data_IF_776450392955
#
_entry.id   IF_776450392955
#
_cell.length_a   1.000
_cell.length_b   1.000
_cell.length_c   1.000
_cell.angle_alpha   90.00
_cell.angle_beta   90.00
_cell.angle_gamma   90.00
#
_symmetry.space_group_name_H-M   'P 1'
#
loop_
_entity.id
_entity.type
_entity.pdbx_description
1 polymer ?
#
# COMPACT_ATOMS: atom_id res chain seq x y z
N UNK A 1 -6.84 -6.67 -11.84
CA UNK A 1 -8.06 -6.86 -11.28
C UNK A 1 -9.07 -6.92 -12.06
N UNK A 2 -10.25 -6.86 -11.56
CA UNK A 2 -11.53 -7.61 -12.04
C UNK A 2 -12.78 -6.53 -11.09
N UNK A 3 -13.70 -5.91 -12.07
CA UNK A 3 -14.65 -5.10 -11.93
C UNK A 3 -16.05 -6.01 -12.37
N UNK A 4 -16.76 -6.17 -11.64
CA UNK A 4 -18.41 -6.91 -11.70
C UNK A 4 -19.29 -5.96 -11.22
N UNK A 5 -20.51 -6.21 -11.73
CA UNK A 5 -21.77 -5.70 -10.96
C UNK A 5 -22.46 -6.63 -9.92
N UNK A 6 -22.64 -5.60 -8.89
CA UNK A 6 -23.37 -6.64 -7.85
C UNK A 6 -25.01 -6.21 -8.40
N UNK A 7 -25.87 -6.88 -8.87
CA UNK A 7 -26.49 -6.82 -9.40
C UNK A 7 -28.10 -6.78 -8.55
N UNK A 8 -27.32 -7.41 -6.98
CA UNK A 8 -28.81 -6.98 -6.22
C UNK A 8 -28.82 -5.86 -5.39
N UNK A 9 -27.40 -5.17 -6.09
CA UNK A 9 -27.52 -3.68 -5.08
C UNK A 9 -26.95 -2.48 -6.32
N UNK A 10 -27.46 -2.84 -7.78
CA UNK A 10 -26.67 -2.32 -8.70
C UNK A 10 -25.56 -1.49 -8.16
N UNK A 11 -24.80 -1.81 -7.68
CA UNK A 11 -23.31 -1.22 -7.38
C UNK A 11 -21.92 -2.22 -8.05
N UNK A 12 -21.14 -1.42 -8.59
CA UNK A 12 -20.11 -1.99 -9.22
C UNK A 12 -18.68 -2.63 -8.10
N UNK A 13 -18.36 -3.42 -7.83
CA UNK A 13 -17.58 -3.99 -6.78
C UNK A 13 -16.12 -4.78 -7.91
N UNK A 14 -15.30 -4.03 -7.05
CA UNK A 14 -13.94 -4.91 -7.73
C UNK A 14 -13.71 -6.17 -6.34
N UNK A 15 -12.83 -6.67 -7.52
CA UNK A 15 -12.84 -8.21 -7.27
C UNK A 15 -11.17 -8.56 -6.74
N UNK A 16 -10.64 -7.66 -6.76
CA UNK A 16 -8.66 -7.15 -6.38
C UNK A 16 -8.38 -6.08 -6.65
N UNK A 17 -7.74 -5.81 -6.49
CA UNK A 17 -6.73 -4.03 -6.25
C UNK A 17 -7.61 -3.38 -6.57
N UNK A 18 -8.09 -2.06 -5.96
CA UNK A 18 -9.46 -0.72 -6.36
C UNK A 18 -8.17 0.11 -5.95
N UNK A 19 -7.58 0.53 -4.94
CA UNK A 19 -7.05 1.45 -4.22
C UNK A 19 -6.13 1.90 -5.42
N UNK A 20 -5.69 3.31 -5.21
CA UNK A 20 -4.83 3.93 -5.96
C UNK A 20 -4.41 5.23 -5.32
N UNK A 21 -3.53 5.83 -5.04
CA UNK A 21 -2.70 6.44 -4.47
C UNK A 21 -2.03 7.62 -5.37
N UNK A 22 -3.16 8.66 -5.70
CA UNK A 22 -2.69 9.48 -6.69
C UNK A 22 -1.68 10.11 -6.81
N UNK A 23 -1.11 10.80 -5.59
CA UNK A 23 0.65 10.88 -5.18
C UNK A 23 1.85 10.44 -5.91
N UNK A 24 1.21 8.90 -5.67
CA UNK A 24 2.68 7.45 -5.46
C UNK A 24 2.54 6.92 -7.24
N UNK A 25 0.92 6.61 -7.56
CA UNK A 25 0.70 5.78 -8.96
C UNK A 25 0.69 6.53 -10.09
N UNK A 26 1.60 7.66 -10.35
CA UNK A 26 1.69 8.71 -11.52
C UNK A 26 1.45 7.81 -12.70
N UNK A 27 1.79 6.75 -12.92
CA UNK A 27 1.64 5.40 -14.13
C UNK A 27 -0.36 5.47 -14.55
N UNK A 28 -0.93 5.29 -13.02
CA UNK A 28 -2.27 4.86 -13.40
C UNK A 28 -2.70 5.92 -13.57
N UNK A 29 -2.31 6.96 -13.13
CA UNK A 29 -3.38 8.11 -12.77
C UNK A 29 -3.09 8.53 -14.57
N UNK A 30 -1.78 8.94 -14.83
CA UNK A 30 -1.68 8.65 -16.49
C UNK A 30 -2.52 8.71 -17.44
N UNK A 31 -3.08 6.90 -17.05
CA UNK A 31 -3.42 6.24 -18.11
C UNK A 31 -5.07 6.22 -17.90
N UNK A 32 -5.75 6.51 -16.57
CA UNK A 32 -7.01 7.01 -16.39
C UNK A 32 -7.32 8.31 -16.97
N UNK A 33 -6.32 8.80 -16.89
CA UNK A 33 -6.36 10.27 -17.41
C UNK A 33 -6.43 10.16 -19.01
N UNK A 34 -5.77 9.77 -19.87
CA UNK A 34 -5.68 9.45 -21.23
C UNK A 34 -6.86 8.48 -22.09
N UNK A 35 -7.69 8.04 -20.49
CA UNK A 35 -8.52 7.13 -21.06
C UNK A 35 -10.18 7.80 -20.97
N UNK A 36 -10.24 8.91 -20.40
CA UNK A 36 -11.37 9.71 -19.62
C UNK A 36 -11.64 8.98 -18.78
N UNK A 37 -10.85 8.37 -17.76
CA UNK A 37 -11.67 7.62 -16.89
C UNK A 37 -11.06 8.69 -15.15
N UNK A 38 -12.10 9.07 -14.51
CA UNK A 38 -12.38 9.40 -13.34
C UNK A 38 -11.69 8.97 -12.63
N UNK A 39 -10.90 9.75 -10.85
CA UNK A 39 -10.66 9.23 -10.03
C UNK A 39 -11.99 9.82 -8.88
N UNK A 40 -12.21 9.07 -8.14
CA UNK A 40 -13.00 8.99 -6.71
C UNK A 40 -12.04 9.37 -6.13
N UNK A 41 -12.49 10.35 -5.38
CA UNK A 41 -11.52 10.46 -3.89
C UNK A 41 -12.35 9.78 -3.22
N UNK A 42 -11.63 8.63 -2.35
CA UNK A 42 -12.69 7.96 -0.96
C UNK A 42 -12.84 9.17 0.19
N UNK A 43 -14.69 8.78 0.29
CA UNK A 43 -15.21 9.67 1.58
C UNK A 43 -15.14 8.80 2.35
N UNK A 44 -13.97 9.25 3.41
CA UNK A 44 -14.07 8.54 4.61
C UNK A 44 -15.48 7.99 5.02
N UNK A 45 -15.81 7.32 4.84
CA UNK A 45 -17.33 6.25 5.71
C UNK A 45 -17.25 6.65 6.95
N UNK A 46 -18.15 7.35 8.03
CA UNK A 46 -17.75 8.13 9.34
C UNK A 46 -17.85 6.96 10.00
N UNK A 47 -17.45 5.41 10.03
CA UNK A 47 -16.60 4.90 11.52
C UNK A 47 -16.11 5.87 11.72
N UNK A 48 -16.64 5.84 13.37
CA UNK A 48 -15.33 5.96 14.39
C UNK A 48 -14.50 5.30 14.84
N UNK A 49 -13.28 5.79 13.94
CA UNK A 49 -12.12 5.65 14.28
C UNK A 49 -11.59 6.21 15.59
N UNK A 50 -11.78 5.41 16.80
CA UNK A 50 -11.29 5.80 18.33
C UNK A 50 -9.54 5.30 17.78
N UNK A 51 -9.03 6.54 18.01
CA UNK A 51 -7.23 6.20 17.77
C UNK A 51 -7.14 5.06 19.12
N UNK A 52 -6.51 3.56 18.79
CA UNK A 52 -6.44 2.64 19.16
C UNK A 52 -4.68 2.88 20.46
N UNK A 53 -4.06 4.02 20.36
CA UNK A 53 -3.33 4.70 21.05
C UNK A 53 -3.51 6.02 21.68
N UNK A 54 -3.03 5.70 22.82
CA UNK A 54 -2.62 7.05 23.65
C UNK A 54 -1.38 7.37 23.82
N UNK A 55 -0.99 9.04 24.14
CA UNK A 55 -0.41 9.93 23.42
C UNK A 55 1.15 9.15 23.94
N UNK A 56 1.62 8.69 24.78
CA UNK A 56 2.72 7.47 24.78
C UNK A 56 3.11 6.81 24.40
N UNK A 57 1.99 5.56 23.55
CA UNK A 57 1.95 4.76 22.70
C UNK A 57 2.13 5.31 21.05
N UNK A 58 1.25 6.33 21.05
CA UNK A 58 1.61 6.71 19.67
C UNK A 58 2.67 7.79 19.19
N UNK A 59 3.34 7.70 20.61
CA UNK A 59 5.14 8.85 20.18
C UNK A 59 6.02 7.79 19.76
N UNK A 60 5.61 6.52 20.69
CA UNK A 60 6.11 5.17 20.10
C UNK A 60 6.11 4.70 18.92
N UNK A 61 4.54 4.69 18.40
CA UNK A 61 4.35 4.17 17.44
C UNK A 61 5.23 5.26 16.12
N UNK A 62 5.04 6.74 16.04
CA UNK A 62 6.03 7.54 15.95
C UNK A 62 7.25 7.20 15.61
N UNK A 63 8.42 6.78 16.37
CA UNK A 63 9.25 6.49 16.48
C UNK A 63 9.55 5.16 15.76
N UNK A 64 8.60 4.23 15.74
CA UNK A 64 8.72 3.13 14.69
C UNK A 64 8.67 3.65 13.08
N UNK A 65 7.73 4.41 12.85
CA UNK A 65 7.43 4.90 11.76
C UNK A 65 8.93 5.72 10.97
N UNK A 66 9.39 6.43 12.00
CA UNK A 66 10.47 7.32 11.55
C UNK A 66 12.02 6.11 11.31
N UNK A 67 11.69 5.20 12.10
CA UNK A 67 13.10 4.04 12.11
C UNK A 67 12.50 3.30 10.73
N UNK A 68 11.40 2.89 10.09
CA UNK A 68 11.53 2.54 9.24
C UNK A 68 11.79 3.13 7.73
N UNK A 69 11.46 4.91 8.19
CA UNK A 69 11.91 5.72 6.81
C UNK A 69 13.43 5.54 7.16
N UNK A 70 14.13 5.20 7.82
CA UNK A 70 15.75 5.33 8.03
C UNK A 70 16.08 4.21 7.75
N UNK A 71 15.50 3.10 7.59
CA UNK A 71 15.90 1.88 7.11
C UNK A 71 15.64 1.62 5.31
N UNK A 72 14.85 2.14 4.83
CA UNK A 72 14.02 2.84 3.90
C UNK A 72 14.50 3.04 2.76
N UNK A 73 15.29 4.39 3.57
CA UNK A 73 16.09 5.44 2.81
C UNK A 73 17.36 4.88 2.38
N UNK A 74 17.56 3.70 2.49
CA UNK A 74 19.09 2.86 2.00
C UNK A 74 18.66 1.72 0.82
N UNK A 75 17.31 2.21 0.01
CA UNK A 75 17.00 1.38 -0.71
C UNK A 75 16.92 2.28 -1.58
N UNK A 76 17.70 2.26 -3.41
CA UNK A 76 18.05 2.94 -4.33
C UNK A 76 17.39 2.16 -5.39
N UNK A 77 16.41 2.73 -5.34
CA UNK A 77 15.84 2.10 -7.14
C UNK A 77 16.49 2.31 -8.24
N UNK A 78 17.57 3.08 -8.56
CA UNK A 78 18.06 3.34 -9.73
C UNK A 78 19.31 2.25 -9.69
N UNK A 79 19.75 1.91 -8.61
CA UNK A 79 20.94 0.48 -8.77
C UNK A 79 19.90 -0.76 -8.64
N UNK A 80 20.06 -1.62 -9.69
CA UNK A 80 19.58 -2.94 -9.68
C UNK A 80 19.79 -4.18 -9.28
N UNK A 81 20.89 -3.66 -7.97
CA UNK A 81 21.34 -4.56 -7.43
C UNK A 81 21.13 -3.91 -5.93
N UNK A 82 20.49 -2.87 -5.61
CA UNK A 82 20.38 -2.37 -4.36
C UNK A 82 19.89 -3.85 -3.31
N UNK A 83 19.53 -4.40 -3.29
CA UNK A 83 19.16 -5.57 -2.15
C UNK A 83 20.32 -6.02 -1.52
N UNK A 84 20.95 -5.79 -2.35
CA UNK A 84 22.75 -6.70 -1.61
C UNK A 84 23.32 -5.07 -0.57
N UNK A 85 23.02 -4.24 -0.85
CA UNK A 85 23.22 -2.89 -0.03
C UNK A 85 22.66 -3.15 1.57
N UNK A 86 21.66 -3.98 1.41
CA UNK A 86 20.66 -4.18 2.59
C UNK A 86 20.49 -5.31 2.91
N UNK A 87 21.69 -6.12 2.66
CA UNK A 87 21.26 -7.36 2.71
C UNK A 87 21.18 -7.99 4.50
N UNK A 88 21.12 -6.54 4.94
CA UNK A 88 21.58 -7.12 6.55
C UNK A 88 19.86 -6.81 7.20
N UNK A 89 19.17 -5.88 6.45
CA UNK A 89 17.89 -6.00 6.82
C UNK A 89 17.05 -7.30 6.45
N UNK A 90 17.38 -8.08 5.44
CA UNK A 90 16.65 -9.33 4.73
C UNK A 90 16.83 -10.14 6.13
N UNK A 91 15.76 -9.72 6.66
CA UNK A 91 15.14 -11.01 8.00
C UNK A 91 13.94 -10.78 7.87
N UNK A 92 13.09 -11.92 8.94
CA UNK A 92 11.98 -12.14 8.72
C UNK A 92 11.18 -10.82 9.53
N UNK A 93 10.12 -10.14 9.39
CA UNK A 93 9.75 -9.31 9.63
C UNK A 93 9.57 -9.73 11.40
N UNK A 94 9.01 -10.47 11.70
CA UNK A 94 8.88 -10.68 13.02
C UNK A 94 10.38 -10.77 14.28
N UNK A 95 11.50 -10.69 13.51
CA UNK A 95 12.56 -10.44 14.18
C UNK A 95 13.03 -8.97 13.70
N UNK A 96 13.00 -7.97 12.96
CA UNK A 96 13.28 -6.92 12.57
C UNK A 96 12.43 -6.06 13.79
N UNK A 97 10.85 -6.36 13.55
CA UNK A 97 9.99 -5.43 15.05
C UNK A 97 10.49 -5.94 16.16
N UNK A 98 10.80 -6.85 16.21
CA UNK A 98 11.35 -7.64 17.70
C UNK A 98 12.22 -6.52 18.43
N UNK A 99 13.53 -6.54 17.45
CA UNK A 99 14.78 -5.01 17.40
C UNK A 99 14.05 -4.11 17.76
N UNK A 100 13.35 -3.77 17.46
CA UNK A 100 12.53 -2.00 18.16
C UNK A 100 12.07 -1.65 19.75
N UNK A 101 11.72 -3.25 20.02
CA UNK A 101 11.34 -2.95 21.44
C UNK A 101 10.09 -2.28 21.59
N UNK A 102 9.52 -2.39 21.06
CA UNK A 102 7.84 -2.12 21.08
C UNK A 102 6.82 -2.47 22.47
N UNK A 103 6.36 -1.46 22.35
CA UNK A 103 5.28 -2.52 23.62
C UNK A 103 4.43 -2.77 22.74
N UNK A 104 3.87 -4.15 23.51
CA UNK A 104 3.03 -5.15 22.66
C UNK A 104 1.21 -4.82 22.15
N UNK A 105 1.32 -3.31 22.24
CA UNK A 105 -0.31 -2.55 21.99
C UNK A 105 0.16 -1.71 20.59
N UNK A 106 1.60 -1.09 20.97
CA UNK A 106 2.19 -0.71 19.43
C UNK A 106 2.71 -1.51 18.10
N UNK A 107 3.36 -2.59 18.69
CA UNK A 107 3.84 -3.49 17.62
C UNK A 107 2.45 -4.47 17.09
N UNK A 108 1.03 -4.23 17.62
CA UNK A 108 -0.16 -4.84 17.07
C UNK A 108 0.01 -4.22 16.34
N UNK A 109 -0.50 -3.01 16.31
CA UNK A 109 -0.52 -2.14 15.38
C UNK A 109 0.14 -1.10 13.95
N UNK A 110 1.35 -1.46 14.23
CA UNK A 110 2.53 -1.78 13.07
C UNK A 110 2.24 -2.97 12.78
N UNK A 111 1.78 -4.14 12.82
CA UNK A 111 1.92 -5.68 12.16
C UNK A 111 0.58 -5.56 11.39
N UNK A 112 -0.27 -5.02 12.08
CA UNK A 112 -2.03 -4.53 11.13
C UNK A 112 -2.04 -4.42 10.25
N UNK A 113 -0.81 -2.75 10.20
CA UNK A 113 -0.77 -2.17 9.06
C UNK A 113 0.26 -2.57 7.50
N UNK A 114 1.09 -3.72 7.97
CA UNK A 114 2.32 -4.46 7.85
C UNK A 114 1.43 -5.62 6.72
N UNK A 115 0.56 -6.12 7.68
CA UNK A 115 -0.12 -7.40 7.24
C UNK A 115 -0.97 -6.81 5.81
N UNK A 116 -1.79 -5.65 6.21
CA UNK A 116 -3.13 -5.25 5.00
C UNK A 116 -1.59 -5.18 4.03
N UNK A 117 -0.46 -4.36 4.03
CA UNK A 117 -0.04 -4.38 2.53
C UNK A 117 0.48 -5.52 2.34
N UNK A 118 1.29 -5.96 3.17
CA UNK A 118 1.55 -7.60 2.90
C UNK A 118 0.81 -8.91 2.29
N UNK A 119 -0.08 -8.92 3.10
CA UNK A 119 -1.11 -10.05 3.18
C UNK A 119 -0.39 -11.32 3.57
N UNK A 120 0.29 -11.57 4.63
CA UNK A 120 0.79 -12.41 5.22
C UNK A 120 1.92 -11.88 6.52
N UNK A 121 1.53 -13.54 7.42
CA UNK A 121 2.14 -13.16 8.75
C UNK A 121 3.46 -12.74 8.66
N UNK A 122 3.89 -12.16 9.88
CA UNK A 122 5.30 -11.44 10.03
C UNK A 122 6.54 -12.15 10.08
N UNK A 123 6.12 -13.96 10.01
CA UNK A 123 7.18 -14.84 10.13
C UNK A 123 7.44 -15.09 8.57
N UNK A 124 6.55 -15.07 7.58
CA UNK A 124 6.44 -15.65 6.20
C UNK A 124 6.52 -14.60 5.11
N UNK A 125 7.41 -13.09 5.63
CA UNK A 125 8.14 -12.28 4.36
C UNK A 125 8.91 -11.98 5.64
N UNK A 126 10.10 -10.68 5.01
CA UNK A 126 11.15 -10.27 4.74
C UNK A 126 10.72 -8.95 5.26
N UNK A 127 11.69 -8.46 6.40
CA UNK A 127 11.60 -6.86 6.38
C UNK A 127 11.86 -5.81 4.74
N UNK A 128 12.64 -6.44 4.75
CA UNK A 128 13.19 -5.85 3.18
C UNK A 128 12.54 -5.39 2.63
N UNK A 129 10.99 -6.45 2.12
CA UNK A 129 10.07 -6.46 1.21
C UNK A 129 9.02 -5.19 1.88
N UNK A 130 8.67 -4.97 2.98
CA UNK A 130 8.15 -3.85 3.50
C UNK A 130 8.65 -2.60 3.16
N UNK A 131 10.13 -2.87 3.95
CA UNK A 131 10.72 -1.33 3.76
C UNK A 131 11.08 -0.93 1.95
N UNK A 132 10.98 -1.72 0.94
CA UNK A 132 10.80 -1.66 -0.36
C UNK A 132 9.44 -0.81 -0.74
N UNK A 133 8.25 -1.19 -0.27
CA UNK A 133 6.92 -0.30 -0.63
C UNK A 133 7.77 1.05 0.44
N UNK A 134 7.56 1.03 1.71
CA UNK A 134 8.06 2.11 2.53
C UNK A 134 8.92 3.33 1.72
N UNK A 135 10.22 2.98 1.01
CA UNK A 135 10.97 3.48 -0.30
C UNK A 135 10.27 4.36 -1.13
N UNK A 136 9.24 2.88 -1.99
CA UNK A 136 8.67 3.65 -3.17
C UNK A 136 7.16 4.61 -2.83
N UNK A 137 6.52 4.47 -1.31
CA UNK A 137 5.80 5.89 -0.78
C UNK A 137 6.39 6.31 -0.32
N UNK A 138 7.99 6.54 -0.29
CA UNK A 138 8.27 7.87 0.60
C UNK A 138 8.33 7.92 1.62
N UNK A 139 7.71 7.02 2.62
CA UNK A 139 7.46 7.71 3.90
C UNK A 139 6.25 6.32 4.33
N UNK A 140 7.18 5.61 5.85
CA UNK A 140 5.56 4.67 6.27
C UNK A 140 4.38 5.22 6.46
N UNK A 141 4.32 6.00 7.16
CA UNK A 141 3.14 6.74 7.00
C UNK A 141 2.83 6.71 5.66
N UNK A 142 3.21 7.24 4.49
CA UNK A 142 2.10 7.38 3.33
C UNK A 142 2.19 6.18 2.83
N UNK A 143 3.25 4.99 3.08
CA UNK A 143 2.63 3.52 2.91
C UNK A 143 1.20 3.56 3.22
N UNK A 144 1.12 3.18 4.73
CA UNK A 144 -0.31 2.77 6.32
C UNK A 144 -1.21 3.96 5.44
N UNK A 145 -1.38 5.14 5.24
CA UNK A 145 -2.45 6.18 5.94
C UNK A 145 -2.35 6.68 4.37
N UNK A 146 -1.25 6.71 3.28
CA UNK A 146 -1.43 7.28 1.71
C UNK A 146 -3.07 8.00 1.38
N UNK A 147 -3.10 8.86 0.87
CA UNK A 147 -4.29 9.44 -0.53
C UNK A 147 -4.55 8.14 -0.94
N UNK A 148 -6.13 7.52 -1.26
CA UNK A 148 -6.51 6.56 -1.44
C UNK A 148 -7.66 7.11 -2.24
N UNK A 149 -7.82 6.67 -4.11
CA UNK A 149 -8.45 7.17 -4.39
C UNK A 149 -8.86 5.94 -5.48
N UNK A 150 -10.45 5.80 -6.02
CA UNK A 150 -10.80 4.62 -6.85
C UNK A 150 -10.95 4.66 -8.41
N UNK A 151 -10.86 4.23 -9.34
CA UNK A 151 -11.19 4.70 -10.69
C UNK A 151 -12.49 4.25 -10.31
N UNK A 152 -13.39 5.89 -11.09
CA UNK A 152 -14.82 5.94 -11.55
C UNK A 152 -15.10 4.42 -12.34
N UNK A 153 -16.53 4.00 -12.11
CA UNK A 153 -16.74 2.79 -12.83
C UNK A 153 -16.00 1.42 -12.90
N UNK A 154 -15.06 1.07 -11.90
CA UNK A 154 -14.15 0.23 -11.75
C UNK A 154 -12.34 0.11 -12.13
N UNK A 155 -12.03 -0.45 -11.18
CA UNK A 155 -10.19 -0.68 -11.54
C UNK A 155 -9.95 -1.69 -12.79
N UNK A 156 -10.78 -2.29 -13.29
CA UNK A 156 -10.60 -2.44 -14.58
C UNK A 156 -10.93 -1.79 -16.03
N UNK A 157 -11.68 -0.56 -15.49
CA UNK A 157 -11.58 0.09 -16.84
C UNK A 157 -10.41 0.79 -17.52
N UNK A 158 -9.21 1.06 -17.09
CA UNK A 158 -7.70 0.77 -18.09
C UNK A 158 -7.92 -0.21 -18.45
N UNK A 159 -7.72 -1.22 -18.01
CA UNK A 159 -7.03 -2.94 -18.86
C UNK A 159 -8.04 -2.94 -20.21
N UNK A 160 -9.65 -2.44 -20.14
CA UNK A 160 -10.67 -2.42 -21.09
C UNK A 160 -10.16 -1.36 -21.84
N UNK A 161 -9.55 -0.33 -22.19
CA UNK A 161 -9.63 0.71 -22.49
C UNK A 161 -8.41 0.04 -23.14
N UNK A 162 -7.05 -0.33 -22.60
CA UNK A 162 -5.86 -0.86 -23.22
C UNK A 162 -6.42 -1.80 -24.28
N UNK A 163 -7.22 -2.77 -24.23
CA UNK A 163 -7.69 -4.16 -24.44
C UNK A 163 -8.67 -3.47 -26.22
N UNK A 164 -9.39 -2.40 -25.78
CA UNK A 164 -10.13 -1.86 -27.00
C UNK A 164 -9.04 -1.08 -27.89
N UNK A 165 -7.78 -0.45 -27.37
CA UNK A 165 -6.86 -0.20 -28.70
C UNK A 165 -6.05 -1.17 -29.29
N UNK A 166 -5.86 -2.75 -29.03
CA UNK A 166 -5.50 -3.56 -29.03
C UNK A 166 -6.16 -4.35 -30.50
N UNK A 167 -7.37 -4.40 -30.06
CA UNK A 167 -8.44 -5.05 -30.86
C UNK A 167 -8.50 -6.55 -30.91
N UNK A 168 -8.24 -6.87 -32.07
CA UNK A 168 -8.90 -8.84 -32.03
C UNK A 168 -7.63 -9.33 -31.37
N UNK A 169 -6.06 -8.49 -31.52
CA UNK A 169 -4.92 -9.17 -30.65
C UNK A 169 -5.12 -9.49 -28.93
N UNK A 170 -6.49 -8.92 -28.61
CA UNK A 170 -6.46 -9.50 -27.49
C UNK A 170 -8.22 -10.32 -27.13
N UNK A 171 -8.47 -11.42 -27.05
CA UNK A 171 -9.84 -12.18 -27.29
C UNK A 171 -9.89 -12.44 -25.64
#
# INVERSE_FOLDING_TARGET
>A
TWTTTFEAAGVDVDLGAEWVAPGHHLAVVREATRYGLDLALDQTDGWDDADPLDSEARAQYERALARLDDDAALIDFDRPDWYRTVEHLDVPMARYVAELGLPERVRGVLLAESFALMGADENEYSAISLLHEVSGFGSARAAFEGESARIAGGTDGIARAIARQLGPRVR
#
